data_IF_304523830111
#
_entry.id   IF_304523830111
#
_cell.length_a   1.000
_cell.length_b   1.000
_cell.length_c   1.000
_cell.angle_alpha   90.00
_cell.angle_beta   90.00
_cell.angle_gamma   90.00
#
_symmetry.space_group_name_H-M   'P 1'
#
loop_
_entity.id
_entity.type
_entity.pdbx_description
1 polymer ?
#
# COMPACT_ATOMS: atom_id res chain seq x y z
N UNK A 1 12.81 -29.14 13.99
CA UNK A 1 13.57 -27.58 13.43
C UNK A 1 13.99 -27.38 12.14
N UNK A 2 12.98 -27.88 11.35
CA UNK A 2 13.06 -27.26 9.50
C UNK A 2 12.11 -26.95 9.12
N UNK A 3 11.95 -25.39 9.67
CA UNK A 3 10.60 -24.96 8.72
C UNK A 3 11.50 -23.16 9.09
N UNK A 4 12.65 -23.09 8.64
CA UNK A 4 13.43 -21.80 8.93
C UNK A 4 13.90 -21.33 7.84
N UNK A 5 14.24 -21.77 6.70
CA UNK A 5 15.84 -21.57 5.60
C UNK A 5 14.93 -20.86 4.48
N UNK A 6 13.79 -19.95 4.17
CA UNK A 6 13.56 -19.19 3.38
C UNK A 6 13.57 -17.66 3.27
N UNK A 7 13.86 -17.29 4.59
CA UNK A 7 13.47 -15.85 4.69
C UNK A 7 14.70 -15.00 4.46
N UNK A 8 14.89 -14.41 3.19
CA UNK A 8 15.74 -13.81 2.78
C UNK A 8 15.46 -12.29 3.35
N UNK A 9 16.53 -11.83 4.50
CA UNK A 9 16.03 -10.03 5.22
C UNK A 9 16.84 -9.57 4.11
N UNK A 10 16.30 -8.32 3.70
CA UNK A 10 16.55 -7.45 2.80
C UNK A 10 17.11 -6.10 4.12
N UNK A 11 18.42 -6.24 4.80
CA UNK A 11 19.12 -5.55 5.29
C UNK A 11 19.44 -4.12 5.03
N UNK A 12 18.88 -3.20 4.81
CA UNK A 12 19.17 -2.01 4.28
C UNK A 12 19.90 -1.65 5.33
N UNK A 13 21.11 -1.06 4.78
CA UNK A 13 22.18 -0.19 5.46
C UNK A 13 22.15 1.05 4.28
N UNK A 14 21.31 2.08 5.20
CA UNK A 14 21.25 3.58 4.58
C UNK A 14 23.10 4.20 4.88
N UNK A 15 23.82 4.25 4.44
CA UNK A 15 24.77 4.96 4.20
C UNK A 15 24.47 6.18 3.35
N UNK A 16 24.14 7.04 4.01
CA UNK A 16 24.11 8.57 3.09
C UNK A 16 24.93 9.31 4.20
N UNK A 17 26.13 9.83 3.55
CA UNK A 17 26.39 11.46 4.24
C UNK A 17 25.04 12.44 4.41
N UNK A 18 25.07 13.29 5.25
CA UNK A 18 24.48 13.69 6.97
C UNK A 18 22.82 13.72 6.78
N UNK A 19 22.22 13.35 6.24
CA UNK A 19 20.59 13.60 5.59
C UNK A 19 20.03 12.13 6.85
N UNK A 20 19.86 13.04 7.97
CA UNK A 20 18.28 12.45 8.42
C UNK A 20 17.94 13.61 9.58
N UNK A 21 18.67 14.53 10.27
CA UNK A 21 18.09 15.22 10.82
C UNK A 21 16.89 16.66 10.06
N UNK A 22 16.91 16.04 8.97
CA UNK A 22 15.69 17.36 8.04
C UNK A 22 14.19 16.95 8.53
N UNK A 23 14.37 15.24 8.64
CA UNK A 23 12.89 15.06 8.86
C UNK A 23 12.05 15.46 10.12
N UNK A 24 12.88 15.53 11.26
CA UNK A 24 12.92 16.17 12.86
C UNK A 24 13.02 17.82 12.66
N UNK A 25 13.98 18.26 12.39
CA UNK A 25 13.87 19.70 12.55
C UNK A 25 12.70 20.58 11.58
N UNK A 26 12.57 19.78 10.20
CA UNK A 26 11.23 20.72 9.21
C UNK A 26 10.08 20.40 10.61
N UNK A 27 9.68 19.48 11.38
CA UNK A 27 9.01 19.52 11.92
C UNK A 27 8.92 19.84 13.44
N UNK A 28 10.02 20.08 13.92
CA UNK A 28 10.37 21.03 15.04
C UNK A 28 10.46 22.25 14.58
N UNK A 29 11.03 23.04 13.45
CA UNK A 29 11.17 24.07 12.85
C UNK A 29 9.47 24.35 12.57
N UNK A 30 8.55 24.07 11.63
CA UNK A 30 7.51 23.98 11.53
C UNK A 30 6.51 24.35 12.97
N UNK A 31 6.97 23.43 14.07
CA UNK A 31 6.44 23.30 15.71
C UNK A 31 6.66 24.69 16.05
N UNK A 32 8.17 25.15 16.14
CA UNK A 32 8.54 26.31 16.67
C UNK A 32 8.73 27.61 16.42
N UNK A 33 8.48 27.92 15.32
CA UNK A 33 8.15 28.94 14.39
C UNK A 33 6.99 29.94 14.29
N UNK A 34 5.79 29.49 14.98
CA UNK A 34 4.37 30.44 15.04
C UNK A 34 4.29 29.91 16.73
N UNK A 35 4.71 28.95 17.15
CA UNK A 35 4.57 28.92 18.83
C UNK A 35 5.52 30.00 19.84
N UNK A 36 7.00 30.67 19.38
CA UNK A 36 7.48 31.22 20.06
C UNK A 36 7.50 32.73 19.74
N UNK A 37 6.61 33.23 18.69
CA UNK A 37 6.62 34.58 18.42
C UNK A 37 5.03 35.14 18.30
N UNK A 38 3.84 34.12 18.83
CA UNK A 38 2.70 34.70 19.36
C UNK A 38 1.82 34.03 20.70
N UNK A 39 2.84 33.50 21.22
CA UNK A 39 1.99 33.28 22.84
C UNK A 39 1.38 32.35 22.64
N UNK A 40 0.74 31.05 21.68
CA UNK A 40 -0.49 30.42 21.23
C UNK A 40 0.11 28.87 21.80
N UNK A 41 -1.11 28.90 23.12
CA UNK A 41 -1.11 27.70 23.74
C UNK A 41 -0.90 26.44 22.71
N UNK A 42 0.57 25.59 23.61
CA UNK A 42 0.95 24.61 23.29
C UNK A 42 -0.40 23.23 23.44
N UNK A 43 -0.80 22.72 22.00
CA UNK A 43 -2.03 21.75 22.25
C UNK A 43 -1.16 20.07 22.00
N UNK A 44 -1.42 19.06 22.32
CA UNK A 44 -1.69 17.73 22.73
C UNK A 44 -0.92 17.45 21.40
N UNK A 45 0.27 17.31 21.27
CA UNK A 45 0.67 16.09 19.95
C UNK A 45 0.00 15.17 19.97
N UNK A 46 -0.58 14.24 19.15
CA UNK A 46 -0.97 13.03 19.38
C UNK A 46 -0.57 12.03 17.78
N UNK A 47 0.58 11.23 17.76
CA UNK A 47 0.84 10.43 16.84
C UNK A 47 0.47 8.79 16.64
N UNK A 48 -0.44 9.10 15.52
CA UNK A 48 -0.65 7.24 14.79
C UNK A 48 0.74 6.66 14.60
N UNK A 49 1.10 5.36 15.29
CA UNK A 49 1.98 4.57 14.94
C UNK A 49 2.22 3.90 13.46
N UNK A 50 3.55 3.93 12.99
CA UNK A 50 3.48 3.08 11.91
C UNK A 50 2.55 1.43 11.92
N UNK A 51 2.54 0.90 12.70
CA UNK A 51 1.38 -0.41 13.05
C UNK A 51 0.37 -0.29 12.65
N UNK A 52 -0.47 1.07 12.32
CA UNK A 52 -1.66 0.94 12.34
C UNK A 52 -2.34 1.26 10.66
N UNK A 53 -2.62 0.34 10.54
CA UNK A 53 -2.73 -0.10 8.32
C UNK A 53 -3.42 1.24 8.21
N UNK A 54 -2.60 2.21 7.14
CA UNK A 54 -3.48 3.46 6.63
C UNK A 54 -3.01 4.75 7.02
N UNK A 55 -1.83 4.27 8.31
CA UNK A 55 -1.68 5.75 9.06
C UNK A 55 -1.02 6.30 7.76
N UNK A 56 -0.42 7.91 8.03
CA UNK A 56 0.58 8.65 7.12
C UNK A 56 1.92 7.72 7.46
N UNK A 57 2.04 7.40 8.59
CA UNK A 57 3.48 6.83 9.02
C UNK A 57 3.32 5.43 8.18
N UNK A 58 2.42 4.81 8.68
CA UNK A 58 2.45 3.35 7.88
C UNK A 58 2.80 3.66 6.43
N UNK A 59 1.90 4.34 5.58
CA UNK A 59 2.34 4.67 4.59
C UNK A 59 3.76 5.34 3.67
N UNK A 60 4.67 6.21 4.49
CA UNK A 60 5.90 6.24 4.54
C UNK A 60 6.39 4.98 4.82
N UNK A 61 6.57 4.24 5.37
CA UNK A 61 7.04 2.85 6.01
C UNK A 61 6.75 2.26 4.78
N UNK A 62 5.66 1.91 3.97
CA UNK A 62 5.65 1.00 3.38
C UNK A 62 6.35 1.55 1.88
N UNK A 63 6.26 3.17 1.35
CA UNK A 63 7.32 4.01 0.55
C UNK A 63 8.61 3.13 0.72
N UNK A 64 9.01 3.44 2.36
CA UNK A 64 10.77 3.15 1.68
C UNK A 64 10.99 1.62 1.61
N UNK A 65 10.18 0.83 2.24
CA UNK A 65 10.09 -0.54 2.41
C UNK A 65 10.33 -0.87 0.56
N UNK A 66 9.47 0.06 -0.02
CA UNK A 66 9.50 -0.62 -1.46
C UNK A 66 10.61 -0.56 -2.03
N UNK A 67 11.19 1.11 -1.60
CA UNK A 67 12.19 1.64 -2.44
C UNK A 67 13.98 0.91 -1.85
N UNK A 68 13.65 0.08 -0.42
CA UNK A 68 14.74 -0.62 -0.59
C UNK A 68 15.00 -2.28 -1.28
N UNK A 69 13.75 -2.59 -1.47
CA UNK A 69 13.10 -3.25 -2.33
C UNK A 69 14.21 -3.42 -4.11
N UNK A 70 13.10 -2.04 -4.23
CA UNK A 70 13.51 -1.87 -5.59
C UNK A 70 14.96 -1.97 -5.96
N UNK A 71 15.87 -1.12 -4.49
CA UNK A 71 17.09 -1.11 -4.46
C UNK A 71 18.11 -2.07 -4.57
N UNK A 72 17.35 -3.50 -4.00
CA UNK A 72 17.68 -4.71 -3.72
C UNK A 72 17.68 -5.58 -5.29
N UNK A 73 16.62 -5.48 -6.01
CA UNK A 73 16.44 -6.08 -6.85
C UNK A 73 16.45 -5.82 -8.13
N UNK A 74 15.92 -4.34 -8.22
CA UNK A 74 15.96 -3.47 -9.74
C UNK A 74 14.80 -2.94 -9.30
N UNK A 75 14.28 -2.01 -10.28
CA UNK A 75 13.09 -1.72 -11.26
C UNK A 75 11.74 -3.04 -11.31
N UNK A 76 10.65 -2.89 -10.72
CA UNK A 76 9.67 -3.67 -11.51
C UNK A 76 9.91 -3.70 -12.86
N UNK A 77 9.00 -5.30 -13.15
CA UNK A 77 9.19 -5.21 -14.59
C UNK A 77 8.18 -5.26 -15.08
N UNK A 78 6.87 -5.84 -14.11
CA UNK A 78 5.41 -5.80 -14.74
C UNK A 78 4.61 -5.05 -13.40
N UNK A 79 3.37 -4.41 -13.65
CA UNK A 79 2.28 -3.85 -13.11
C UNK A 79 1.19 -4.72 -13.58
N UNK A 80 0.48 -4.99 -12.68
CA UNK A 80 -0.49 -5.38 -12.84
C UNK A 80 -1.60 -4.87 -11.84
N UNK A 81 -2.69 -4.66 -12.40
CA UNK A 81 -4.14 -4.34 -11.77
C UNK A 81 -4.73 -5.79 -11.95
N UNK A 82 -5.68 -5.64 -10.40
CA UNK A 82 -6.43 -6.97 -9.96
C UNK A 82 -7.96 -6.47 -9.84
N UNK A 83 -8.54 -5.94 -10.33
CA UNK A 83 -10.22 -5.37 -10.03
C UNK A 83 -11.15 -6.52 -9.38
N UNK A 84 -11.85 -6.00 -8.14
CA UNK A 84 -12.92 -7.07 -7.98
C UNK A 84 -14.37 -6.60 -9.41
N UNK A 85 -14.84 -7.65 -9.42
CA UNK A 85 -16.09 -7.88 -10.35
C UNK A 85 -17.22 -8.18 -9.80
N UNK A 86 -17.87 -7.25 -9.26
CA UNK A 86 -19.26 -8.04 -8.18
C UNK A 86 -20.51 -8.51 -9.26
N UNK A 87 -20.36 -8.64 -9.99
CA UNK A 87 -20.58 -10.31 -11.08
C UNK A 87 -20.11 -11.20 -11.34
N UNK A 88 -19.26 -11.36 -10.44
CA UNK A 88 -18.91 -13.26 -10.50
C UNK A 88 -19.63 -13.76 -9.63
N UNK A 89 -19.24 -15.57 -10.50
CA UNK A 89 -20.61 -15.95 -9.98
C UNK A 89 -20.65 -16.88 -8.66
N UNK A 90 -19.03 -16.22 -7.80
CA UNK A 90 -18.71 -17.18 -6.82
C UNK A 90 -19.62 -15.75 -5.66
N UNK A 91 -19.72 -14.76 -6.04
CA UNK A 91 -20.35 -14.04 -5.01
C UNK A 91 -21.79 -13.74 -5.38
N UNK A 92 -22.34 -13.70 -6.36
CA UNK A 92 -23.95 -14.43 -6.72
C UNK A 92 -24.09 -15.51 -6.56
N UNK A 93 -24.07 -16.56 -6.16
CA UNK A 93 -23.68 -18.05 -5.99
C UNK A 93 -23.88 -17.92 -4.13
N UNK A 94 -23.04 -16.83 -3.30
CA UNK A 94 -23.14 -16.36 -1.92
C UNK A 94 -24.24 -15.36 -1.17
N UNK A 95 -24.81 -14.92 -2.77
CA UNK A 95 -26.00 -14.26 -2.16
C UNK A 95 -27.64 -15.33 -1.99
N UNK A 96 -28.62 -14.99 -0.54
CA UNK A 96 -29.37 -15.40 -0.49
C UNK A 96 -30.96 -14.75 -1.03
N UNK A 97 -32.05 -15.42 -1.41
CA UNK A 97 -32.57 -14.81 -1.38
C UNK A 97 -32.89 -13.43 -2.62
N UNK A 98 -33.58 -11.80 -2.02
CA UNK A 98 -33.59 -10.69 -2.81
C UNK A 98 -31.88 -10.08 -2.12
N UNK A 99 -30.90 -10.29 -1.70
CA UNK A 99 -29.83 -9.51 -1.48
C UNK A 99 -29.25 -9.01 -2.27
N UNK A 100 -29.08 -7.89 -2.26
CA UNK A 100 -28.27 -7.10 -2.72
C UNK A 100 -26.21 -7.53 -2.25
N UNK A 101 -25.41 -6.52 -3.90
CA UNK A 101 -24.15 -6.85 -3.71
C UNK A 101 -23.91 -5.69 -2.23
N UNK A 102 -24.44 -4.75 -1.93
CA UNK A 102 -23.98 -3.65 -1.48
C UNK A 102 -24.54 -4.23 0.16
N UNK A 103 -24.96 -5.31 0.47
CA UNK A 103 -25.66 -5.76 1.57
C UNK A 103 -25.15 -6.39 2.07
N UNK A 104 -23.89 -7.33 1.14
CA UNK A 104 -22.98 -8.35 1.36
C UNK A 104 -21.77 -8.23 1.13
N UNK A 105 -21.45 -6.65 2.06
CA UNK A 105 -19.77 -6.51 1.51
C UNK A 105 -18.47 -7.72 1.78
N UNK A 106 -18.90 -8.35 3.37
CA UNK A 106 -18.04 -9.96 3.28
C UNK A 106 -18.16 -10.68 2.54
N UNK A 107 -19.13 -11.00 1.40
CA UNK A 107 -18.71 -11.88 0.48
C UNK A 107 -18.09 -11.36 -0.03
N UNK A 108 -18.23 -10.12 -0.97
CA UNK A 108 -16.79 -9.33 -1.78
C UNK A 108 -15.98 -9.62 -1.34
N UNK A 109 -15.22 -9.41 -0.37
CA UNK A 109 -13.85 -8.99 0.37
C UNK A 109 -13.48 -10.68 0.29
N UNK A 110 -14.29 -11.99 0.48
CA UNK A 110 -13.52 -13.06 1.01
C UNK A 110 -13.62 -13.27 -0.31
N UNK A 111 -14.44 -13.37 -1.45
CA UNK A 111 -13.97 -13.78 -2.70
C UNK A 111 -13.09 -13.64 -3.47
N UNK A 112 -12.96 -12.00 -3.08
CA UNK A 112 -12.03 -11.24 -4.22
C UNK A 112 -10.61 -11.49 -3.30
N UNK A 113 -10.33 -11.93 -1.96
CA UNK A 113 -9.16 -12.43 -1.82
C UNK A 113 -8.52 -13.54 -1.60
N UNK A 114 -9.64 -14.66 -2.28
CA UNK A 114 -9.67 -16.01 -2.96
C UNK A 114 -9.14 -15.93 -3.71
N UNK A 115 -9.85 -15.01 -5.38
CA UNK A 115 -9.19 -15.35 -6.08
C UNK A 115 -8.02 -14.38 -6.34
N UNK A 116 -7.66 -13.40 -5.70
CA UNK A 116 -6.01 -12.80 -5.62
C UNK A 116 -5.03 -13.80 -5.28
N UNK A 117 -5.39 -14.39 -3.94
CA UNK A 117 -4.82 -15.58 -3.70
C UNK A 117 -4.35 -16.40 -5.05
N UNK A 118 -5.13 -17.05 -5.57
CA UNK A 118 -4.92 -17.66 -6.71
C UNK A 118 -4.14 -17.02 -7.92
N UNK A 119 -4.59 -16.16 -8.22
CA UNK A 119 -3.62 -15.15 -8.94
C UNK A 119 -2.65 -15.30 -8.60
N UNK A 120 -1.96 -14.69 -7.70
CA UNK A 120 -0.76 -14.88 -7.30
C UNK A 120 -0.39 -15.68 -7.44
N UNK A 121 -0.77 -16.65 -6.92
CA UNK A 121 -0.62 -18.23 -7.19
C UNK A 121 0.38 -18.55 -8.88
N UNK A 122 -0.68 -18.12 -9.44
CA UNK A 122 -0.32 -18.01 -11.26
C UNK A 122 0.81 -17.49 -11.03
N UNK A 123 0.63 -16.34 -10.80
CA UNK A 123 1.85 -15.85 -11.24
C UNK A 123 3.15 -15.93 -10.37
N UNK A 124 3.27 -16.21 -9.71
CA UNK A 124 4.83 -16.70 -8.45
C UNK A 124 4.96 -18.07 -8.76
N UNK A 125 3.81 -19.07 -8.15
CA UNK A 125 4.30 -20.36 -8.10
C UNK A 125 4.45 -21.36 -9.12
N UNK A 126 3.39 -20.55 -10.20
CA UNK A 126 3.02 -21.35 -11.47
C UNK A 126 3.86 -20.54 -12.62
N UNK A 127 4.59 -19.89 -12.34
CA UNK A 127 5.69 -18.72 -13.04
C UNK A 127 5.07 -18.20 -14.20
N UNK A 128 3.57 -17.78 -14.34
CA UNK A 128 3.04 -17.61 -15.16
C UNK A 128 3.64 -16.01 -16.53
N UNK A 129 4.25 -15.33 -15.73
CA UNK A 129 5.26 -14.23 -16.47
C UNK A 129 6.30 -14.68 -16.42
N UNK A 130 6.52 -15.81 -16.02
CA UNK A 130 8.16 -16.34 -15.72
C UNK A 130 8.71 -15.64 -14.44
N UNK A 131 10.06 -16.51 -14.04
CA UNK A 131 10.41 -16.59 -12.38
C UNK A 131 10.17 -15.62 -11.51
N UNK A 132 9.19 -14.96 -10.75
CA UNK A 132 9.52 -13.49 -9.83
C UNK A 132 10.98 -13.73 -9.01
N UNK A 133 11.45 -12.53 -8.68
CA UNK A 133 12.23 -12.68 -7.88
C UNK A 133 11.42 -11.87 -6.70
N UNK A 134 10.91 -11.09 -7.07
CA UNK A 134 10.30 -9.86 -5.70
C UNK A 134 9.13 -9.39 -5.93
N UNK A 135 8.22 -9.23 -5.19
CA UNK A 135 6.91 -8.82 -5.47
C UNK A 135 5.97 -7.52 -4.16
N UNK A 136 5.59 -6.48 -4.59
CA UNK A 136 5.04 -5.70 -3.62
C UNK A 136 3.37 -5.52 -3.95
N UNK A 137 2.13 -6.29 -3.22
CA UNK A 137 1.34 -5.84 -3.37
C UNK A 137 0.43 -4.14 -2.84
N UNK A 138 -0.84 -4.28 -3.53
CA UNK A 138 -1.52 -3.10 -2.34
C UNK A 138 -2.60 -3.24 -2.47
N UNK A 139 -3.85 -3.28 -1.64
CA UNK A 139 -5.15 -3.50 -1.74
C UNK A 139 -5.95 -2.22 -1.63
N UNK A 140 -6.27 -1.35 -2.80
CA UNK A 140 -6.88 -0.13 -2.57
C UNK A 140 -9.08 -0.31 -2.75
N UNK A 141 -9.78 0.33 -1.99
CA UNK A 141 -10.85 0.42 -2.18
C UNK A 141 -11.34 1.41 -3.35
N UNK A 142 -11.91 1.22 -4.36
CA UNK A 142 -12.18 2.57 -5.36
C UNK A 142 -13.36 3.01 -5.27
N UNK A 143 -13.68 4.09 -5.94
CA UNK A 143 -14.96 4.98 -6.26
C UNK A 143 -16.48 4.47 -5.90
N UNK A 144 -16.57 3.12 -5.24
CA UNK A 144 -17.92 2.53 -5.57
C UNK A 144 -17.35 1.51 -4.13
N UNK A 145 -16.35 1.94 -3.10
CA UNK A 145 -15.62 0.54 -2.26
C UNK A 145 -15.43 -0.49 -2.68
N UNK A 146 -15.19 -1.13 -3.42
CA UNK A 146 -14.63 -2.08 -4.73
C UNK A 146 -13.44 -2.62 -4.31
N UNK A 147 -12.53 -4.09 -3.86
CA UNK A 147 -11.41 -3.82 -3.60
C UNK A 147 -10.62 -3.79 -5.30
N UNK A 148 -9.43 -3.42 -5.26
CA UNK A 148 -8.77 -3.39 -6.21
C UNK A 148 -7.24 -3.41 -5.81
N UNK A 149 -6.51 -4.39 -6.17
CA UNK A 149 -4.91 -4.39 -5.93
C UNK A 149 -3.75 -4.34 -7.04
N UNK A 150 -2.87 -3.64 -6.79
CA UNK A 150 -1.57 -3.15 -7.34
C UNK A 150 -0.60 -3.71 -7.09
N UNK A 151 -0.17 -4.66 -7.79
CA UNK A 151 0.88 -5.50 -7.98
C UNK A 151 2.08 -4.85 -8.49
N UNK A 152 2.82 -4.96 -8.08
CA UNK A 152 4.57 -4.42 -8.79
C UNK A 152 5.32 -6.04 -8.71
N UNK A 153 5.36 -6.35 -9.59
CA UNK A 153 6.48 -7.16 -10.03
C UNK A 153 7.91 -6.63 -10.66
N UNK A 154 9.12 -8.44 -10.19
CA UNK A 154 10.50 -8.12 -10.22
C UNK A 154 10.70 -9.67 -10.83
N UNK A 155 11.29 -9.48 -12.10
CA UNK A 155 11.08 -11.04 -12.67
C UNK A 155 12.84 -11.30 -12.67
N UNK A 156 13.15 -12.36 -12.31
CA UNK A 156 14.81 -12.99 -12.66
C UNK A 156 15.39 -12.39 -13.92
N UNK A 157 16.61 -12.27 -14.20
CA UNK A 157 17.41 -12.26 -15.51
C UNK A 157 16.74 -13.23 -16.14
N UNK A 158 16.46 -14.38 -16.32
CA UNK A 158 16.26 -14.80 -17.83
C UNK A 158 14.76 -14.74 -18.33
N UNK A 159 13.94 -14.14 -16.74
CA UNK A 159 12.14 -14.23 -17.33
C UNK A 159 12.08 -12.68 -17.89
N UNK A 160 13.28 -12.17 -18.05
CA UNK A 160 13.19 -10.29 -18.47
C UNK A 160 12.57 -10.18 -19.61
N UNK A 161 11.39 -9.24 -19.75
CA UNK A 161 10.47 -8.91 -21.41
C UNK A 161 11.95 -7.86 -22.03
N UNK A 162 12.31 -8.37 -22.90
CA UNK A 162 13.72 -7.11 -23.42
C UNK A 162 13.12 -7.24 -24.89
N UNK A 163 12.75 -7.90 -25.69
CA UNK A 163 12.45 -8.03 -26.61
C UNK A 163 11.03 -7.86 -27.15
N UNK A 164 10.74 -7.42 -28.65
CA UNK A 164 9.54 -7.13 -29.23
C UNK A 164 8.82 -8.29 -28.77
N UNK A 165 9.23 -9.45 -29.66
CA UNK A 165 8.92 -11.04 -29.43
C UNK A 165 8.60 -11.40 -27.58
N UNK A 166 9.30 -10.59 -27.09
CA UNK A 166 8.64 -11.40 -25.34
C UNK A 166 7.48 -10.18 -24.95
N UNK A 167 7.16 -9.49 -25.56
CA UNK A 167 6.18 -7.93 -25.06
C UNK A 167 4.96 -9.02 -25.64
N UNK A 168 5.45 -9.42 -27.20
CA UNK A 168 4.11 -10.13 -27.64
C UNK A 168 3.24 -11.42 -27.58
N UNK A 169 4.50 -12.22 -26.59
CA UNK A 169 3.69 -12.99 -25.47
C UNK A 169 2.75 -13.32 -24.66
N UNK A 170 2.79 -11.63 -23.98
CA UNK A 170 2.28 -11.51 -22.85
C UNK A 170 1.12 -10.61 -22.87
N UNK A 171 1.29 -9.63 -24.05
CA UNK A 171 0.06 -8.99 -24.40
C UNK A 171 0.01 -8.76 -26.15
N UNK A 172 -1.36 -9.26 -25.80
CA UNK A 172 -2.21 -8.98 -27.19
C UNK A 172 -3.62 -8.10 -27.13
N UNK A 173 -3.66 -7.64 -28.21
CA UNK A 173 -4.86 -6.75 -28.42
C UNK A 173 -6.38 -7.80 -29.34
N UNK A 174 -5.62 -9.05 -30.26
CA UNK A 174 -6.71 -9.70 -31.05
C UNK A 174 -7.40 -10.36 -30.18
N UNK A 175 -8.66 -10.36 -31.20
CA UNK A 175 -9.91 -11.31 -30.45
C UNK A 175 -9.56 -13.03 -30.67
N UNK A 176 -9.88 -13.85 -29.70
CA UNK A 176 -9.84 -15.16 -29.92
C UNK A 176 -10.34 -15.57 -31.01
N UNK A 177 -9.69 -17.01 -31.24
CA UNK A 177 -11.14 -17.44 -32.30
C UNK A 177 -11.91 -17.93 -31.61
N UNK A 178 -12.97 -17.78 -32.47
CA UNK A 178 -14.14 -17.80 -32.07
C UNK A 178 -14.57 -19.57 -32.17
N UNK A 179 -13.95 -20.53 -32.37
CA UNK A 179 -14.28 -21.81 -32.83
C UNK A 179 -13.25 -22.71 -31.74
N UNK A 180 -11.71 -22.23 -31.93
CA UNK A 180 -10.62 -22.72 -31.19
C UNK A 180 -10.79 -22.38 -30.10
N UNK A 181 -11.32 -21.12 -29.60
CA UNK A 181 -11.14 -20.49 -28.03
C UNK A 181 -12.49 -19.64 -27.93
N UNK A 182 -13.70 -20.28 -27.88
CA UNK A 182 -14.88 -19.76 -27.24
C UNK A 182 -15.28 -19.17 -26.23
N UNK A 183 -14.50 -19.91 -25.09
CA UNK A 183 -14.92 -19.22 -24.16
C UNK A 183 -14.22 -17.61 -23.76
N UNK A 184 -12.33 -17.86 -24.24
CA UNK A 184 -11.80 -16.75 -24.32
C UNK A 184 -12.32 -15.63 -25.15
N UNK A 185 -13.01 -16.04 -26.14
CA UNK A 185 -13.50 -15.32 -27.41
C UNK A 185 -14.62 -14.77 -27.04
N UNK A 186 -15.85 -15.27 -26.10
CA UNK A 186 -16.38 -14.95 -25.23
C UNK A 186 -16.74 -13.70 -23.84
N UNK A 187 -15.05 -13.96 -23.02
CA UNK A 187 -14.59 -13.13 -22.48
C UNK A 187 -14.25 -11.72 -22.48
N UNK A 188 -13.16 -11.63 -23.87
CA UNK A 188 -12.87 -10.67 -24.37
C UNK A 188 -13.68 -9.97 -25.22
N UNK A 189 -14.65 -10.40 -25.50
CA UNK A 189 -15.75 -9.48 -26.50
C UNK A 189 -16.72 -8.98 -25.93
N UNK A 190 -16.97 -10.09 -24.24
CA UNK A 190 -17.82 -9.14 -23.35
C UNK A 190 -17.25 -7.95 -22.22
N UNK A 191 -16.14 -8.02 -21.97
CA UNK A 191 -15.41 -7.53 -20.90
C UNK A 191 -14.18 -6.72 -21.59
N UNK A 192 -13.29 -6.37 -22.86
CA UNK A 192 -12.78 -5.60 -23.40
C UNK A 192 -12.70 -5.05 -24.17
N UNK A 193 -14.13 -4.75 -25.13
CA UNK A 193 -14.82 -4.56 -26.45
C UNK A 193 -15.74 -3.41 -25.49
N UNK A 194 -14.92 -1.97 -26.17
CA UNK A 194 -15.79 -0.72 -26.05
C UNK A 194 -17.72 -1.45 -26.54
N UNK A 195 -18.71 -0.96 -25.88
CA UNK A 195 -20.11 -1.21 -26.50
C UNK A 195 -19.98 -0.16 -27.39
N UNK A 196 -21.46 0.14 -28.04
CA UNK A 196 -21.57 1.23 -28.93
C UNK A 196 -21.72 2.08 -28.22
N UNK A 197 -21.38 3.64 -28.14
CA UNK A 197 -21.29 4.52 -27.75
C UNK A 197 -21.07 6.06 -28.62
N UNK A 198 -21.66 7.13 -28.28
CA UNK A 198 -21.54 8.53 -28.68
C UNK A 198 -22.84 8.44 -29.21
N UNK A 199 -23.27 8.74 -30.92
CA UNK A 199 -24.45 8.97 -31.42
C UNK A 199 -25.29 7.42 -31.31
N UNK A 200 -24.75 6.61 -31.41
CA UNK A 200 -25.12 4.88 -31.46
C UNK A 200 -25.71 4.57 -30.37
N UNK A 201 -25.19 4.95 -29.04
CA UNK A 201 -25.60 4.92 -27.75
C UNK A 201 -24.87 6.34 -26.49
N UNK A 202 -25.97 7.36 -26.67
CA UNK A 202 -25.69 8.43 -26.10
C UNK A 202 -25.70 8.35 -24.67
N UNK A 203 -26.28 6.85 -23.69
CA UNK A 203 -26.57 6.95 -22.79
C UNK A 203 -24.92 5.77 -22.18
N UNK A 204 -24.24 5.73 -22.76
CA UNK A 204 -23.03 5.16 -22.33
C UNK A 204 -22.20 5.77 -21.31
N UNK A 205 -21.59 4.85 -20.58
CA UNK A 205 -21.06 5.90 -19.28
C UNK A 205 -19.99 6.77 -19.45
N UNK A 206 -18.91 6.35 -20.76
CA UNK A 206 -18.28 7.37 -21.17
C UNK A 206 -18.74 8.58 -22.15
N UNK A 207 -19.72 8.82 -21.84
CA UNK A 207 -20.80 9.85 -22.78
C UNK A 207 -21.10 10.85 -21.49
N UNK A 208 -20.95 10.88 -20.48
CA UNK A 208 -21.14 11.06 -19.07
C UNK A 208 -20.10 12.46 -19.11
N UNK A 209 -20.59 13.68 -18.96
CA UNK A 209 -19.14 14.86 -18.31
C UNK A 209 -19.51 14.99 -16.91
N UNK A 210 -18.52 15.23 -16.08
CA UNK A 210 -18.44 16.01 -14.85
C UNK A 210 -18.63 14.86 -14.06
N UNK A 211 -17.58 13.91 -13.60
CA UNK A 211 -18.43 13.38 -12.14
C UNK A 211 -17.54 13.99 -10.90
N UNK A 212 -18.43 15.08 -10.22
CA UNK A 212 -17.72 15.80 -9.15
C UNK A 212 -17.06 15.23 -8.35
N UNK A 213 -15.86 16.05 -7.94
CA UNK A 213 -15.09 15.64 -6.86
C UNK A 213 -15.76 16.66 -6.04
N UNK A 214 -16.17 16.10 -4.22
CA UNK A 214 -16.65 16.50 -3.82
C UNK A 214 -15.28 17.43 -2.93
N UNK A 215 -14.63 18.50 -3.15
CA UNK A 215 -13.65 18.86 -1.77
C UNK A 215 -14.42 19.39 -0.91
N UNK A 216 -14.36 18.66 0.32
CA UNK A 216 -14.20 19.11 1.67
C UNK A 216 -13.07 19.41 2.12
N UNK A 217 -13.55 21.30 2.48
CA UNK A 217 -12.75 22.13 2.65
C UNK A 217 -12.54 22.29 4.36
N UNK A 218 -11.74 22.13 4.65
CA UNK A 218 -11.65 22.07 6.42
C UNK A 218 -10.96 23.82 6.77
N UNK A 219 -12.39 24.58 7.33
CA UNK A 219 -11.69 25.10 7.80
C UNK A 219 -10.97 25.11 9.39
N UNK A 220 -9.65 25.91 9.40
CA UNK A 220 -8.71 25.67 10.54
C UNK A 220 -9.10 27.36 11.17
N UNK A 221 -9.81 26.89 12.38
CA UNK A 221 -9.80 28.33 13.17
C UNK A 221 -8.17 28.64 13.62
N UNK A 222 -7.62 29.46 13.72
CA UNK A 222 -5.75 30.33 14.14
C UNK A 222 -5.68 29.14 15.31
N UNK A 223 -5.91 28.12 15.64
CA UNK A 223 -5.75 27.20 16.59
C UNK A 223 -4.72 26.09 15.63
N UNK A 224 -3.51 25.78 16.54
CA UNK A 224 -2.26 25.02 16.44
C UNK A 224 -2.96 23.76 17.10
N UNK A 225 -4.01 23.36 17.14
CA UNK A 225 -4.49 22.09 17.58
C UNK A 225 -4.54 20.89 16.54
N UNK A 226 -3.27 19.85 16.47
CA UNK A 226 -2.91 19.20 15.29
C UNK A 226 -3.24 17.92 16.11
N UNK A 227 -4.37 17.09 15.86
CA UNK A 227 -4.89 16.30 16.77
C UNK A 227 -4.57 14.97 15.00
N UNK A 228 -3.66 14.50 15.00
CA UNK A 228 -3.57 13.02 14.01
C UNK A 228 -4.97 12.47 14.06
N UNK A 229 -5.26 11.75 15.63
CA UNK A 229 -6.39 11.31 15.93
C UNK A 229 -7.85 11.36 14.81
N UNK A 230 -8.00 13.21 15.79
CA UNK A 230 -8.85 13.56 15.16
C UNK A 230 -9.19 13.58 13.61
N UNK A 231 -8.05 14.13 13.06
CA UNK A 231 -7.96 14.55 11.71
C UNK A 231 -8.01 13.09 10.70
N UNK A 232 -7.75 11.73 11.62
CA UNK A 232 -7.77 10.72 10.50
C UNK A 232 -8.99 10.55 10.67
N UNK A 233 -10.19 10.46 11.84
CA UNK A 233 -11.29 10.29 12.02
C UNK A 233 -12.27 10.84 10.58
N UNK A 234 -12.27 12.30 11.05
CA UNK A 234 -12.68 13.21 10.50
C UNK A 234 -12.70 12.93 8.62
N UNK A 235 -11.70 12.79 8.35
CA UNK A 235 -10.56 12.92 6.94
C UNK A 235 -11.05 11.80 6.05
N UNK A 236 -11.34 10.59 7.15
CA UNK A 236 -11.17 8.98 6.22
C UNK A 236 -12.77 8.52 6.28
N UNK A 237 -12.98 8.66 4.63
CA UNK A 237 -14.15 7.50 4.66
C UNK A 237 -13.34 6.34 4.35
N UNK A 238 -14.13 5.27 5.11
CA UNK A 238 -14.10 3.96 5.30
C UNK A 238 -14.83 3.25 4.36
N UNK A 239 -14.95 2.38 3.16
CA UNK A 239 -16.26 1.92 2.64
C UNK A 239 -16.44 0.55 3.67
N UNK A 240 -17.87 0.21 3.58
CA UNK A 240 -17.80 -1.04 3.72
C UNK A 240 -17.63 -2.02 3.63
N UNK A 241 -16.90 -2.26 2.53
CA UNK A 241 -15.97 -3.35 2.03
C UNK A 241 -14.79 -3.23 2.98
N UNK A 242 -14.36 -2.34 2.54
CA UNK A 242 -12.75 -1.90 3.86
C UNK A 242 -12.92 -2.13 4.91
N UNK A 243 -14.19 -1.63 5.54
CA UNK A 243 -14.34 -2.07 7.20
C UNK A 243 -14.31 -3.48 6.93
N UNK A 244 -15.11 -4.49 6.24
CA UNK A 244 -15.02 -5.88 6.19
C UNK A 244 -13.60 -6.65 6.00
N UNK A 245 -13.22 -6.06 5.13
CA UNK A 245 -11.78 -6.43 4.76
C UNK A 245 -10.61 -6.19 6.02
N UNK A 246 -11.19 -5.16 6.85
CA UNK A 246 -9.73 -4.99 8.17
C UNK A 246 -10.39 -6.10 9.66
N UNK A 247 -11.77 -6.25 9.65
CA UNK A 247 -12.34 -7.03 10.66
C UNK A 247 -12.19 -8.17 9.92
N UNK A 248 -11.40 -8.66 8.97
CA UNK A 248 -11.16 -10.46 8.34
C UNK A 248 -9.94 -10.21 9.35
N UNK A 249 -9.21 -8.82 9.33
CA UNK A 249 -7.87 -9.18 9.49
C UNK A 249 -7.05 -9.14 8.20
N UNK A 250 -7.38 -9.29 7.14
CA UNK A 250 -6.31 -9.04 5.96
C UNK A 250 -5.53 -8.41 5.74
N UNK A 251 -4.67 -8.11 5.39
CA UNK A 251 -3.49 -7.36 5.23
C UNK A 251 -4.05 -6.29 4.01
N UNK A 252 -3.82 -4.87 4.10
CA UNK A 252 -3.70 -4.12 2.73
C UNK A 252 -2.20 -3.90 2.06
N UNK A 253 -1.53 -4.31 2.49
CA UNK A 253 -0.15 -4.56 1.58
C UNK A 253 0.42 -5.36 1.75
N UNK A 254 0.95 -6.56 1.12
CA UNK A 254 2.37 -7.48 1.25
C UNK A 254 3.35 -7.42 0.78
N UNK A 255 4.37 -7.67 0.84
CA UNK A 255 5.66 -8.02 -0.01
C UNK A 255 6.27 -9.40 0.75
N UNK A 256 6.47 -9.88 -0.91
CA UNK A 256 7.89 -11.14 -0.58
C UNK A 256 8.64 -11.41 0.60
N UNK A 257 9.32 -9.47 0.85
CA UNK A 257 10.83 -9.85 1.57
C UNK A 257 10.51 -9.08 2.91
N UNK A 258 10.95 -9.31 4.17
CA UNK A 258 11.11 -8.71 5.23
C UNK A 258 12.66 -7.68 5.28
N UNK A 259 11.93 -6.44 5.03
CA UNK A 259 12.64 -5.67 5.58
C UNK A 259 12.86 -4.99 7.04
N UNK A 260 14.27 -5.10 7.24
CA UNK A 260 14.81 -4.74 8.11
C UNK A 260 15.05 -3.39 8.46
N UNK A 261 15.46 -2.51 8.96
CA UNK A 261 16.16 -1.05 9.54
C UNK A 261 16.51 -1.20 10.86
N UNK A 262 18.02 -0.67 10.18
CA UNK A 262 18.89 -0.84 10.94
C UNK A 262 19.48 0.59 11.32
N UNK A 263 18.96 0.95 12.66
CA UNK A 263 19.16 2.84 12.76
C UNK A 263 20.58 2.58 13.22
N UNK A 264 21.43 2.81 12.29
CA UNK A 264 23.14 3.76 12.02
C UNK A 264 22.61 4.90 12.74
N UNK A 265 23.12 4.95 13.81
CA UNK A 265 23.33 6.46 14.52
C UNK A 265 25.35 7.09 14.50
N UNK A 266 25.31 8.05 14.09
CA UNK A 266 27.15 8.89 13.69
C UNK A 266 26.83 8.92 15.31
N UNK A 267 28.26 8.58 15.52
CA UNK A 267 28.92 8.89 16.73
C UNK A 267 28.45 10.69 17.37
N UNK A 268 27.82 11.08 18.46
CA UNK A 268 27.30 12.13 18.82
C UNK A 268 25.87 12.44 18.55
N UNK A 269 25.11 11.44 17.43
CA UNK A 269 24.06 12.44 16.49
C UNK A 269 22.94 11.31 17.08
N UNK A 270 22.68 11.00 18.63
CA UNK A 270 21.77 10.60 18.93
C UNK A 270 20.46 11.71 19.05
N UNK A 271 19.37 11.98 18.77
CA UNK A 271 17.94 12.97 19.25
C UNK A 271 17.98 12.03 20.42
N UNK A 272 17.88 12.82 21.77
CA UNK A 272 17.13 12.60 22.93
C UNK A 272 15.98 13.26 23.33
N UNK A 273 15.04 13.41 23.21
CA UNK A 273 13.93 13.96 23.67
C UNK A 273 13.76 13.72 25.59
N UNK A 274 14.30 14.85 26.29
CA UNK A 274 13.65 14.96 27.64
C UNK A 274 12.58 16.20 27.96
N UNK A 275 12.61 15.80 29.59
CA UNK A 275 11.81 17.06 29.75
C UNK A 275 12.40 18.46 29.87
N UNK A 276 12.32 19.38 30.07
CA UNK A 276 13.28 20.45 30.54
C UNK A 276 13.36 20.51 32.41
N UNK A 277 14.85 20.21 32.30
CA UNK A 277 15.41 20.11 33.32
C UNK A 277 15.65 19.00 33.83
N UNK A 278 15.82 17.42 33.17
CA UNK A 278 16.05 16.23 32.79
C UNK A 278 17.29 16.01 31.92
N UNK A 279 18.09 16.62 31.41
CA UNK A 279 18.73 16.24 30.44
C UNK A 279 19.75 15.67 30.99
N UNK A 280 20.44 15.29 32.17
CA UNK A 280 21.89 14.79 32.92
C UNK A 280 20.86 12.87 32.92
N UNK A 281 19.65 12.90 33.02
CA UNK A 281 19.10 11.80 33.52
C UNK A 281 19.22 10.93 32.29
N UNK A 282 18.21 11.52 31.00
CA UNK A 282 17.87 11.34 29.87
C UNK A 282 19.28 10.95 29.47
N UNK A 283 20.43 11.32 29.20
CA UNK A 283 21.69 11.12 28.70
C UNK A 283 22.31 9.86 29.77
N UNK A 284 22.10 9.75 30.75
CA UNK A 284 22.63 8.21 31.45
C UNK A 284 21.55 7.61 31.55
N UNK A 285 20.79 7.30 30.93
CA UNK A 285 19.91 6.39 30.58
C UNK A 285 20.24 5.89 29.57
N UNK A 286 20.29 6.70 28.22
CA UNK A 286 20.83 6.76 26.90
C UNK A 286 22.54 5.99 27.37
N UNK A 287 23.13 6.19 27.64
CA UNK A 287 24.34 5.77 28.26
C UNK A 287 24.29 3.61 28.90
N UNK A 288 23.52 3.89 29.66
CA UNK A 288 23.54 2.71 30.00
C UNK A 288 22.73 1.87 29.20
N UNK A 289 21.25 1.90 28.38
CA UNK A 289 21.11 1.30 27.06
C UNK A 289 22.67 0.85 25.87
N UNK A 290 22.50 1.72 25.86
CA UNK A 290 23.75 1.46 24.75
C UNK A 290 24.71 0.54 25.13
N UNK A 291 24.88 0.22 26.85
CA UNK A 291 26.19 -0.53 27.09
C UNK A 291 25.28 -1.78 27.22
N UNK A 292 23.86 -2.10 27.34
CA UNK A 292 22.81 -3.38 27.60
C UNK A 292 22.98 -3.79 25.86
N UNK A 293 22.65 -2.90 25.11
CA UNK A 293 23.12 -3.78 23.42
C UNK A 293 24.44 -3.56 23.39
N UNK A 294 25.32 -3.12 23.71
CA UNK A 294 26.46 -3.87 23.02
C UNK A 294 26.75 -5.16 24.02
N UNK A 295 26.63 -5.73 25.10
CA UNK A 295 26.44 -6.80 25.70
C UNK A 295 25.60 -7.93 25.75
N UNK A 296 24.17 -7.70 24.57
CA UNK A 296 23.47 -8.95 24.11
C UNK A 296 23.85 -8.95 22.82
N UNK A 297 24.93 -8.08 22.04
CA UNK A 297 25.57 -8.50 20.77
C UNK A 297 26.59 -9.26 20.65
N UNK A 298 27.28 -9.39 21.79
CA UNK A 298 28.62 -10.27 22.29
C UNK A 298 28.37 -11.52 22.94
#
# INVERSE_FOLDING_TARGET
MQKLKDHVSIICVIIKKPLRIENYKGLLDSLNSPALNQGVRTGKLIIIPSTFQGSPRYMHQNYQDAMAMVRKFGRPDLFVTFTCKPTWVDILNGLEGPQRLEDRPDIVVRVFKMKLTEHLDDIIKRNLFGRVTSYIHVIEFQERGLPHAHILLTLDTYSKIRTKDDIDKYVSAELPDPIADPTLFQIITRRMIHGPCGTLNPNSPCMREGHGAASIRFENENTLDYDEILSFRDGRYVSAPETMWRLNEFNLSEKSHTVVRLAVHLPDQQAIVYQDGQEEEAVQKLLQDKQRLLHSLS
#
